data_IF_773363127266
#
_entry.id   IF_773363127266
#
_cell.length_a   1.000
_cell.length_b   1.000
_cell.length_c   1.000
_cell.angle_alpha   90.00
_cell.angle_beta   90.00
_cell.angle_gamma   90.00
#
_symmetry.space_group_name_H-M   'P 1'
#
loop_
_entity.id
_entity.type
_entity.pdbx_description
1 polymer ?
#
# COMPACT_ATOMS: atom_id res chain seq x y z
N UNK A 1 23.22 19.42 7.06
CA UNK A 1 21.69 19.37 7.22
C UNK A 1 21.44 18.36 7.68
N UNK A 2 20.90 17.95 9.13
CA UNK A 2 20.35 16.86 9.74
C UNK A 2 19.19 15.94 8.76
N UNK A 3 19.50 15.40 8.30
CA UNK A 3 18.62 14.47 7.41
C UNK A 3 17.27 13.99 8.35
N UNK A 4 16.41 14.43 7.93
CA UNK A 4 15.09 14.21 8.71
C UNK A 4 14.46 13.30 8.53
N UNK A 5 14.15 12.07 9.51
CA UNK A 5 13.92 10.82 9.23
C UNK A 5 12.84 10.90 9.28
N UNK A 6 12.26 10.22 7.65
CA UNK A 6 10.84 10.24 6.94
C UNK A 6 10.63 9.05 7.58
N UNK A 7 10.96 8.00 8.07
CA UNK A 7 10.12 6.83 9.05
C UNK A 7 10.41 6.21 10.48
N UNK A 8 9.63 5.85 11.09
CA UNK A 8 10.05 5.96 12.41
C UNK A 8 9.26 4.75 13.03
N UNK A 9 10.47 3.46 14.06
CA UNK A 9 9.65 2.90 14.27
C UNK A 9 9.76 2.81 16.18
N UNK A 10 8.32 2.32 16.64
CA UNK A 10 8.12 2.39 17.93
C UNK A 10 7.46 0.97 18.47
N UNK A 11 7.67 0.38 19.40
CA UNK A 11 7.24 -0.39 20.25
C UNK A 11 6.13 -0.40 21.39
N UNK A 12 4.67 -1.06 21.18
CA UNK A 12 4.53 -0.85 22.17
C UNK A 12 4.52 -1.71 23.18
N UNK A 13 4.03 -1.29 24.69
CA UNK A 13 3.82 -2.41 25.56
C UNK A 13 2.88 -4.25 25.60
N UNK A 14 2.27 -3.76 24.45
CA UNK A 14 1.34 -4.72 23.87
C UNK A 14 2.05 -5.74 23.47
N UNK A 15 3.13 -5.12 22.67
CA UNK A 15 3.61 -5.97 21.72
C UNK A 15 3.19 -5.95 19.88
N UNK A 16 3.06 -4.31 19.96
CA UNK A 16 2.57 -3.94 18.57
C UNK A 16 3.98 -3.20 18.18
N UNK A 17 4.67 -3.35 17.10
CA UNK A 17 5.71 -2.44 16.05
C UNK A 17 4.79 -1.46 15.51
N UNK A 18 4.92 -0.24 15.59
CA UNK A 18 4.05 0.88 15.16
C UNK A 18 5.36 1.46 13.89
N UNK A 19 4.85 1.52 12.70
CA UNK A 19 5.80 2.28 11.20
C UNK A 19 4.70 3.26 11.31
N UNK A 20 5.71 4.50 11.83
CA UNK A 20 5.32 5.89 11.21
C UNK A 20 5.52 6.85 10.27
N UNK A 21 4.92 7.00 9.13
CA UNK A 21 5.10 7.82 7.95
C UNK A 21 5.41 9.05 7.94
N UNK A 22 6.57 10.12 8.07
CA UNK A 22 6.67 11.57 8.65
C UNK A 22 7.29 12.80 7.18
N UNK A 23 6.88 11.84 5.99
CA UNK A 23 7.49 12.50 4.73
C UNK A 23 6.77 13.53 3.75
N UNK A 24 5.86 14.19 4.86
CA UNK A 24 4.43 15.24 4.12
C UNK A 24 3.54 14.45 3.24
N UNK A 25 3.69 14.21 2.46
CA UNK A 25 2.59 12.80 1.52
C UNK A 25 2.73 11.57 1.21
N UNK A 26 4.11 11.42 1.83
CA UNK A 26 4.56 10.15 1.80
C UNK A 26 4.27 9.46 0.54
N UNK A 27 5.08 9.96 -0.65
CA UNK A 27 5.60 9.73 -2.05
C UNK A 27 6.60 8.81 -2.44
N UNK A 28 6.00 7.44 -2.69
CA UNK A 28 7.23 6.34 -2.60
C UNK A 28 7.70 6.62 -4.15
N UNK A 29 9.32 6.84 -3.16
CA UNK A 29 10.45 6.92 -4.23
C UNK A 29 11.60 5.73 -3.77
N UNK A 30 12.57 5.85 -4.33
CA UNK A 30 13.97 4.72 -3.78
C UNK A 30 14.11 4.75 -2.42
N UNK A 31 14.48 6.31 -1.82
CA UNK A 31 14.76 6.71 -0.64
C UNK A 31 13.54 6.25 0.73
N UNK A 32 12.54 6.59 0.44
CA UNK A 32 11.02 6.42 1.42
C UNK A 32 10.65 5.08 1.51
N UNK A 33 11.20 3.78 -0.14
CA UNK A 33 11.01 2.92 0.45
C UNK A 33 12.40 1.77 0.89
N UNK A 34 12.71 2.84 0.82
CA UNK A 34 14.50 1.77 1.29
C UNK A 34 14.18 1.94 3.14
N UNK A 35 13.65 3.15 3.53
CA UNK A 35 13.94 3.68 4.69
C UNK A 35 12.72 3.09 5.06
N UNK A 36 11.27 2.17 4.64
CA UNK A 36 10.34 1.93 4.50
C UNK A 36 10.80 0.02 4.79
N UNK A 37 11.05 -0.40 4.08
CA UNK A 37 11.83 -1.42 4.53
C UNK A 37 12.87 -1.96 5.38
N UNK A 38 13.65 -0.80 6.10
CA UNK A 38 14.46 -0.82 7.04
C UNK A 38 13.88 -0.58 8.18
N UNK A 39 12.66 -0.09 8.36
CA UNK A 39 11.44 -0.11 9.59
C UNK A 39 11.01 -1.71 9.50
N UNK A 40 10.71 -2.03 8.45
CA UNK A 40 10.06 -3.61 8.47
C UNK A 40 10.74 -4.30 9.10
N UNK A 41 12.67 -4.17 8.17
CA UNK A 41 13.47 -5.25 9.05
C UNK A 41 14.03 -5.11 10.67
N UNK A 42 13.14 -3.92 11.16
CA UNK A 42 13.34 -3.50 12.67
C UNK A 42 12.42 -4.24 13.93
N UNK A 43 11.05 -4.33 13.18
CA UNK A 43 9.96 -5.08 13.32
C UNK A 43 10.22 -6.62 13.20
N UNK A 44 10.73 -7.19 12.51
CA UNK A 44 10.71 -8.15 12.08
C UNK A 44 12.30 -9.12 13.61
N UNK A 45 12.89 -7.68 13.64
CA UNK A 45 14.37 -8.10 14.83
C UNK A 45 13.21 -7.85 16.10
N UNK A 46 12.63 -7.65 16.02
CA UNK A 46 11.80 -7.57 17.58
C UNK A 46 10.93 -9.22 18.19
N UNK A 47 11.71 -9.85 18.55
CA UNK A 47 10.79 -11.29 18.87
C UNK A 47 9.65 -11.06 19.83
N UNK A 48 9.53 -9.66 20.86
CA UNK A 48 8.43 -9.52 21.63
C UNK A 48 6.98 -9.32 20.15
N UNK A 49 7.63 -8.44 19.20
CA UNK A 49 6.70 -7.91 18.38
C UNK A 49 5.46 -8.87 18.03
N UNK A 50 4.43 -8.81 17.89
CA UNK A 50 3.04 -9.42 18.03
C UNK A 50 2.43 -9.46 16.11
N UNK A 51 2.58 -7.77 16.15
CA UNK A 51 2.13 -7.58 15.15
C UNK A 51 2.66 -6.57 14.20
N UNK A 52 2.27 -6.11 13.46
CA UNK A 52 3.07 -4.25 12.81
C UNK A 52 1.35 -4.11 12.73
N UNK A 53 1.55 -2.23 12.27
CA UNK A 53 1.12 -1.14 12.23
C UNK A 53 1.84 -0.67 11.66
N UNK A 54 0.86 -0.11 10.25
CA UNK A 54 1.20 1.00 9.30
C UNK A 54 0.73 2.47 9.46
N UNK A 55 1.39 3.64 9.71
CA UNK A 55 0.08 5.14 9.60
C UNK A 55 1.39 5.94 9.45
N UNK A 56 0.37 7.22 9.33
CA UNK A 56 1.41 7.97 9.14
C UNK A 56 1.10 9.48 9.86
N UNK A 57 1.66 10.62 9.65
CA UNK A 57 1.15 11.74 10.41
C UNK A 57 0.66 12.72 9.21
N UNK A 58 -0.06 13.65 9.59
CA UNK A 58 -0.85 14.86 8.40
C UNK A 58 -1.75 14.49 7.56
N UNK A 59 -2.47 14.82 6.63
CA UNK A 59 -3.25 14.51 5.84
C UNK A 59 -3.46 13.12 4.86
N UNK A 60 -1.95 12.77 4.61
CA UNK A 60 -1.73 11.71 3.66
C UNK A 60 -0.91 10.28 4.33
N UNK A 61 -1.78 9.38 4.26
CA UNK A 61 -1.48 8.08 4.82
C UNK A 61 -0.23 7.81 3.60
N UNK A 62 -0.24 8.04 1.72
CA UNK A 62 0.28 8.02 1.06
C UNK A 62 -0.49 8.63 -0.11
N UNK A 63 0.62 9.37 -1.01
CA UNK A 63 -0.32 10.09 -2.20
C UNK A 63 0.23 9.26 -3.39
N UNK A 64 1.00 7.87 -3.04
CA UNK A 64 1.38 6.98 -4.23
C UNK A 64 2.93 7.53 -4.84
N UNK A 65 3.04 7.55 -5.93
CA UNK A 65 3.95 7.17 -6.84
C UNK A 65 4.68 8.44 -6.90
N UNK A 66 5.98 8.90 -6.54
CA UNK A 66 6.55 10.09 -6.90
C UNK A 66 6.69 10.07 -7.90
N UNK A 67 5.89 10.69 -9.07
CA UNK A 67 5.94 10.84 -10.49
C UNK A 67 6.85 11.90 -10.97
N UNK A 68 6.85 13.03 -10.21
CA UNK A 68 7.67 14.62 -10.38
C UNK A 68 9.74 14.11 -10.20
N UNK A 69 9.36 13.15 -9.29
CA UNK A 69 11.00 12.45 -8.81
C UNK A 69 10.72 11.05 -10.45
N UNK A 70 9.89 10.42 -10.32
CA UNK A 70 10.67 9.74 -11.48
C UNK A 70 10.93 9.81 -13.12
N UNK A 71 10.03 10.74 -13.12
CA UNK A 71 10.09 11.46 -14.58
C UNK A 71 11.47 12.24 -14.87
N UNK A 72 11.93 12.50 -13.98
CA UNK A 72 13.77 12.78 -14.11
C UNK A 72 14.62 12.30 -14.16
N UNK A 73 14.52 10.82 -14.00
CA UNK A 73 15.52 9.41 -13.48
C UNK A 73 15.80 8.39 -14.61
N UNK A 74 16.87 8.49 -14.91
CA UNK A 74 17.44 7.89 -15.77
C UNK A 74 16.78 6.37 -16.16
N UNK A 75 16.47 5.46 -17.34
CA UNK A 75 15.66 4.37 -17.42
C UNK A 75 15.80 3.19 -16.17
N UNK A 76 17.51 3.53 -15.67
CA UNK A 76 18.54 2.47 -15.22
C UNK A 76 17.13 2.03 -13.81
N UNK A 77 17.44 3.81 -13.14
CA UNK A 77 16.94 4.26 -12.10
C UNK A 77 15.22 3.64 -11.81
N UNK A 78 14.78 4.22 -12.83
CA UNK A 78 12.97 4.03 -13.12
C UNK A 78 12.90 2.25 -12.90
N UNK A 79 13.86 1.51 -13.61
CA UNK A 79 13.56 0.10 -13.28
C UNK A 79 14.10 -0.11 -12.03
N UNK A 80 15.14 -0.03 -11.41
CA UNK A 80 15.51 0.10 -10.44
C UNK A 80 14.55 0.36 -8.86
N UNK A 81 13.62 1.37 -9.30
CA UNK A 81 12.15 1.70 -8.47
C UNK A 81 11.03 0.78 -8.28
N UNK A 82 10.99 0.55 -9.58
CA UNK A 82 10.17 -0.71 -10.00
C UNK A 82 9.75 -2.37 -9.58
N UNK A 83 11.11 -2.63 -9.31
CA UNK A 83 11.32 -3.62 -9.11
C UNK A 83 11.45 -3.91 -7.37
N UNK A 84 11.73 -2.56 -6.74
CA UNK A 84 12.06 -2.04 -5.12
C UNK A 84 10.59 -1.49 -5.07
N UNK A 85 9.55 -1.30 -5.40
CA UNK A 85 7.89 -0.95 -5.24
C UNK A 85 7.30 -2.34 -5.06
N UNK A 86 7.66 -3.17 -6.14
CA UNK A 86 7.12 -4.37 -6.13
C UNK A 86 7.65 -5.71 -4.90
N UNK A 87 8.65 -5.53 -4.80
CA UNK A 87 9.64 -6.36 -3.46
C UNK A 87 9.25 -5.76 -2.01
N UNK A 88 8.97 -4.71 -1.69
CA UNK A 88 8.53 -3.61 -1.07
C UNK A 88 6.69 -4.10 -0.48
N UNK A 89 6.55 -4.41 -1.45
CA UNK A 89 4.65 -4.59 -1.82
C UNK A 89 4.50 -6.43 -1.32
N UNK A 90 5.37 -6.69 -1.86
CA UNK A 90 5.38 -8.48 -1.57
C UNK A 90 5.72 -8.76 -0.47
N UNK A 91 7.01 -8.27 0.07
CA UNK A 91 7.59 -8.34 1.52
C UNK A 91 5.99 -8.27 2.52
N UNK A 92 5.70 -6.70 1.99
CA UNK A 92 4.71 -6.55 3.17
C UNK A 92 3.30 -7.38 2.88
N UNK A 93 3.15 -7.99 1.72
CA UNK A 93 2.05 -9.14 1.49
C UNK A 93 2.33 -10.45 2.40
N UNK A 94 3.53 -10.78 2.49
CA UNK A 94 3.95 -12.14 2.71
C UNK A 94 4.43 -11.85 4.12
N UNK A 95 4.27 -10.53 5.15
CA UNK A 95 4.88 -10.25 6.32
C UNK A 95 4.43 -11.24 6.96
N UNK A 96 5.87 -11.93 8.48
CA UNK A 96 5.51 -13.15 9.03
C UNK A 96 4.66 -13.35 10.15
N UNK A 97 4.58 -11.11 10.28
CA UNK A 97 3.74 -11.54 11.56
C UNK A 97 2.22 -10.61 10.77
N UNK A 98 1.16 -10.53 11.53
CA UNK A 98 -0.49 -9.64 11.08
C UNK A 98 0.09 -8.57 10.85
N UNK A 99 -0.30 -7.49 10.15
CA UNK A 99 -0.58 -5.99 9.43
C UNK A 99 -1.63 -5.60 9.15
N UNK A 100 -1.62 -4.06 10.20
CA UNK A 100 -2.44 -3.37 9.84
C UNK A 100 -2.22 -2.29 9.15
N UNK A 101 -2.70 -1.41 8.02
CA UNK A 101 -2.38 -0.36 7.75
C UNK A 101 -3.86 0.80 8.48
N UNK A 102 -3.35 1.47 9.44
CA UNK A 102 -4.45 2.79 9.97
C UNK A 102 -3.95 3.77 8.89
N UNK A 103 -5.35 3.84 8.37
CA UNK A 103 -5.03 5.11 7.02
C UNK A 103 -5.98 6.43 7.78
N UNK A 104 -4.52 7.24 8.40
CA UNK A 104 -5.03 8.80 9.12
C UNK A 104 -5.96 9.63 8.20
N UNK A 105 -5.67 9.71 6.70
CA UNK A 105 -5.76 10.22 5.34
C UNK A 105 -5.89 10.17 4.75
N UNK A 106 -5.62 10.43 3.40
CA UNK A 106 -5.53 10.38 1.98
C UNK A 106 -4.51 9.22 1.63
N UNK A 107 -5.17 8.07 1.07
CA UNK A 107 -4.68 7.01 0.01
C UNK A 107 -4.66 6.47 -0.91
N UNK A 108 -3.67 7.06 -2.12
CA UNK A 108 -3.98 7.22 -3.08
C UNK A 108 -3.05 6.36 -4.00
N UNK A 109 -3.40 5.77 -5.23
CA UNK A 109 -2.79 5.45 -6.32
C UNK A 109 -1.51 3.73 -5.36
N UNK A 110 -0.72 4.27 -5.80
CA UNK A 110 0.65 3.49 -5.15
C UNK A 110 0.16 2.76 -3.66
N UNK A 111 -0.31 4.00 -3.06
CA UNK A 111 -0.58 4.13 -1.64
C UNK A 111 -1.66 3.21 -1.29
N UNK A 112 -2.86 3.22 -2.29
CA UNK A 112 -3.65 2.19 -2.20
C UNK A 112 -3.23 0.80 -2.21
N UNK A 113 -2.49 0.84 -3.15
CA UNK A 113 -1.82 -0.60 -3.12
C UNK A 113 -1.06 -0.87 -1.79
N UNK A 114 0.13 0.08 -1.39
CA UNK A 114 0.54 -0.67 -0.13
C UNK A 114 0.02 -0.72 1.06
N UNK A 115 -1.37 0.02 1.18
CA UNK A 115 -2.64 -0.18 1.99
C UNK A 115 -3.30 -1.69 1.57
N UNK A 116 -3.31 -2.07 0.37
CA UNK A 116 -3.93 -3.25 0.37
C UNK A 116 -3.24 -4.46 0.24
N UNK A 117 -1.79 -4.33 0.22
CA UNK A 117 -1.00 -5.24 0.60
C UNK A 117 -0.84 -6.04 1.94
N UNK A 118 -1.23 -4.83 3.18
CA UNK A 118 -1.18 -5.18 4.46
C UNK A 118 -2.71 -6.39 4.32
N UNK A 119 -2.76 -7.08 5.86
CA UNK A 119 -3.95 -8.24 6.34
C UNK A 119 -5.23 -6.87 6.36
N UNK A 120 -4.79 -6.08 7.51
CA UNK A 120 -6.35 -5.45 7.55
C UNK A 120 -5.79 -3.87 7.11
N UNK A 121 -6.89 -3.36 6.99
CA UNK A 121 -7.18 -1.35 6.58
C UNK A 121 -8.16 -1.05 7.87
N UNK A 122 -7.86 -0.15 8.41
CA UNK A 122 -9.02 0.98 9.27
C UNK A 122 -8.24 2.16 8.74
N UNK A 123 -9.76 2.80 8.26
CA UNK A 123 -9.37 3.94 7.94
C UNK A 123 -10.56 5.27 8.47
N UNK A 124 -9.78 6.73 8.83
CA UNK A 124 -10.67 7.40 9.36
C UNK A 124 -11.85 7.72 8.95
N UNK A 125 -13.12 7.46 9.84
CA UNK A 125 -14.25 7.84 9.01
C UNK A 125 -14.52 9.24 9.24
N UNK A 126 -14.43 10.31 9.56
CA UNK A 126 -14.61 11.45 9.13
C UNK A 126 -13.54 12.31 8.26
N UNK A 127 -12.23 11.66 7.75
CA UNK A 127 -11.53 12.09 6.97
C UNK A 127 -10.64 10.83 6.29
N UNK A 128 -10.56 11.42 4.85
CA UNK A 128 -9.42 10.76 4.35
C UNK A 128 -10.55 10.03 3.13
N UNK A 129 -9.47 9.52 1.99
CA UNK A 129 -9.94 9.02 0.95
C UNK A 129 -8.87 8.16 0.34
N UNK A 130 -9.66 6.75 -0.06
CA UNK A 130 -8.81 5.62 -0.79
C UNK A 130 -9.04 5.65 -2.45
N UNK A 131 -7.97 5.91 -3.46
CA UNK A 131 -8.50 5.60 -4.45
C UNK A 131 -7.14 4.97 -5.45
N UNK A 132 -7.62 4.01 -6.29
CA UNK A 132 -7.30 3.70 -7.54
C UNK A 132 -7.31 4.84 -8.55
N UNK A 133 -6.52 5.63 -9.21
CA UNK A 133 -6.57 6.22 -9.81
C UNK A 133 -5.92 5.97 -11.53
N UNK A 134 -5.36 5.03 -11.15
CA UNK A 134 -4.04 4.59 -12.74
C UNK A 134 -5.33 4.32 -13.48
N UNK A 135 -6.24 4.10 -13.51
CA UNK A 135 -7.48 3.84 -14.95
C UNK A 135 -7.82 5.23 -15.19
N UNK A 136 -7.79 6.31 -14.30
CA UNK A 136 -7.84 7.30 -14.93
C UNK A 136 -7.08 8.17 -15.17
N UNK A 137 -5.48 7.87 -15.13
CA UNK A 137 -4.07 8.54 -15.21
C UNK A 137 -3.91 7.72 -16.86
N UNK A 138 -5.04 7.03 -17.64
CA UNK A 138 -4.51 5.61 -18.30
C UNK A 138 -2.90 5.21 -18.43
N UNK A 139 -2.56 5.21 -16.95
CA UNK A 139 -1.11 4.47 -16.89
C UNK A 139 -1.68 2.86 -16.96
N UNK A 140 -0.88 2.22 -17.44
CA UNK A 140 -0.74 0.80 -17.56
C UNK A 140 -1.00 0.20 -15.95
N UNK A 141 -1.62 -0.45 -14.93
CA UNK A 141 -1.45 -1.24 -14.11
C UNK A 141 -0.29 -1.72 -14.22
N UNK A 142 1.08 -1.66 -13.61
CA UNK A 142 2.22 -2.40 -13.94
C UNK A 142 1.99 -3.50 -13.16
N UNK A 143 2.74 -4.70 -13.74
CA UNK A 143 2.66 -5.88 -13.67
C UNK A 143 2.69 -6.26 -11.92
N UNK A 144 3.89 -5.73 -11.03
CA UNK A 144 3.55 -5.61 -9.94
C UNK A 144 2.05 -5.68 -8.70
N UNK A 145 1.33 -4.64 -9.21
CA UNK A 145 -0.16 -4.06 -9.01
C UNK A 145 -1.15 -4.92 -9.32
N UNK A 146 -0.74 -5.10 -10.56
CA UNK A 146 -1.84 -6.60 -10.91
C UNK A 146 -1.58 -7.79 -10.15
N UNK A 147 -0.58 -8.57 -9.72
CA UNK A 147 -0.24 -9.03 -8.93
C UNK A 147 -0.69 -9.37 -7.42
N UNK A 148 -0.78 -7.92 -7.18
CA UNK A 148 -1.59 -7.46 -5.76
C UNK A 148 -3.11 -7.72 -5.98
N UNK A 149 -3.81 -7.88 -6.70
CA UNK A 149 -5.33 -7.64 -7.41
C UNK A 149 -5.67 -8.99 -7.46
N UNK A 150 -4.81 -9.60 -7.87
CA UNK A 150 -4.77 -10.96 -8.14
C UNK A 150 -4.73 -12.40 -7.28
N UNK A 151 -3.98 -11.81 -5.94
CA UNK A 151 -3.47 -12.84 -5.32
C UNK A 151 -4.37 -12.98 -3.82
N UNK A 152 -5.42 -12.05 -3.39
CA UNK A 152 -6.45 -12.29 -2.07
C UNK A 152 -7.98 -12.14 -2.84
N UNK A 153 -8.69 -12.88 -2.37
CA UNK A 153 -10.06 -13.03 -2.20
C UNK A 153 -10.75 -11.82 -1.60
N UNK A 154 -11.16 -10.13 -2.43
CA UNK A 154 -11.11 -9.42 -2.23
C UNK A 154 -13.36 -9.54 -1.06
N UNK A 155 -12.79 -10.37 0.17
CA UNK A 155 -14.03 -10.25 1.04
C UNK A 155 -14.23 -8.89 1.47
N UNK A 156 -14.93 -8.11 1.18
CA UNK A 156 -15.29 -6.96 1.66
C UNK A 156 -16.59 -7.19 1.74
N UNK A 157 -16.52 -7.96 3.31
CA UNK A 157 -17.35 -8.39 4.31
C UNK A 157 -17.81 -7.18 4.62
N UNK A 158 -18.60 -6.53 4.26
CA UNK A 158 -19.60 -4.86 4.52
C UNK A 158 -20.40 -5.96 4.75
N UNK A 159 -21.63 -5.80 6.00
CA UNK A 159 -22.84 -6.62 5.99
C UNK A 159 -23.89 -5.67 4.70
N UNK A 160 -23.98 -6.66 3.59
CA UNK A 160 -25.09 -6.27 2.56
C UNK A 160 -23.86 -6.25 0.79
N UNK A 161 -24.17 -7.35 0.29
CA UNK A 161 -23.83 -7.48 -1.00
C UNK A 161 -23.32 -6.59 -1.54
N UNK A 162 -21.94 -6.63 -2.18
CA UNK A 162 -21.07 -6.69 -3.32
C UNK A 162 -21.37 -5.49 -4.40
N UNK A 163 -21.72 -4.01 -3.59
CA UNK A 163 -21.72 -3.15 -4.24
C UNK A 163 -21.51 -1.61 -3.91
N UNK A 164 -20.67 -1.44 -3.09
CA UNK A 164 -19.94 -0.10 -2.76
C UNK A 164 -18.46 -0.01 -2.81
N UNK A 165 -17.76 -0.47 -4.09
CA UNK A 165 -16.65 0.03 -4.46
C UNK A 165 -16.91 2.01 -4.97
N UNK A 166 -16.42 2.81 -4.47
CA UNK A 166 -16.55 4.20 -4.45
C UNK A 166 -15.33 4.44 -5.22
N UNK A 167 -14.69 5.06 -6.42
CA UNK A 167 -14.38 5.91 -6.83
C UNK A 167 -15.10 7.39 -7.36
N UNK A 168 -14.24 8.21 -6.81
CA UNK A 168 -14.62 9.50 -7.41
C UNK A 168 -13.60 10.57 -8.37
N UNK A 169 -14.45 11.06 -9.36
CA UNK A 169 -14.11 11.93 -10.15
C UNK A 169 -15.04 12.96 -10.06
N UNK A 170 -14.41 14.17 -10.95
CA UNK A 170 -15.15 15.72 -10.79
C UNK A 170 -16.08 16.19 -11.78
N UNK A 171 -17.22 16.64 -10.79
CA UNK A 171 -18.37 16.80 -11.77
C UNK A 171 -19.43 16.21 -12.24
N UNK A 172 -19.90 14.98 -11.92
CA UNK A 172 -21.58 14.48 -11.69
C UNK A 172 -22.08 13.89 -10.26
N UNK A 173 -22.44 14.31 -9.77
CA UNK A 173 -23.54 14.31 -8.40
C UNK A 173 -22.99 12.62 -7.88
N UNK A 174 -22.09 12.47 -6.70
CA UNK A 174 -21.78 11.76 -6.74
C UNK A 174 -21.90 10.83 -4.53
N UNK A 175 -22.70 10.60 -4.11
CA UNK A 175 -22.89 10.46 -2.66
C UNK A 175 -21.67 10.22 -1.95
N UNK A 176 -21.55 10.74 -0.61
CA UNK A 176 -20.50 10.06 0.00
C UNK A 176 -21.20 9.64 1.18
N UNK A 177 -20.27 8.26 1.54
CA UNK A 177 -20.35 7.92 2.80
C UNK A 177 -19.44 7.61 3.66
N UNK A 178 -18.81 7.30 4.85
CA UNK A 178 -17.87 7.55 6.18
C UNK A 178 -17.79 5.90 6.29
N UNK A 179 -16.83 5.30 6.62
CA UNK A 179 -16.35 3.94 7.13
C UNK A 179 -17.42 3.62 7.95
N UNK A 180 -18.01 2.83 8.78
CA UNK A 180 -18.81 2.27 9.55
C UNK A 180 -17.33 1.76 11.03
N UNK A 181 -18.00 1.89 11.85
CA UNK A 181 -17.03 1.95 13.59
C UNK A 181 -17.13 0.37 13.48
N UNK A 182 -17.47 -0.55 12.86
CA UNK A 182 -16.88 -1.90 13.15
C UNK A 182 -15.57 -2.53 12.02
N UNK A 183 -14.68 -2.94 13.23
CA UNK A 183 -13.52 -3.63 12.41
C UNK A 183 -13.95 -5.07 11.90
N UNK A 184 -13.82 -5.23 10.40
CA UNK A 184 -14.29 -6.55 9.99
C UNK A 184 -12.70 -7.23 10.08
N UNK A 185 -13.28 -8.29 10.93
CA UNK A 185 -12.23 -9.80 10.67
C UNK A 185 -12.60 -10.62 9.55
N UNK A 186 -11.11 -10.86 8.93
CA UNK A 186 -11.20 -11.48 7.55
C UNK A 186 -10.13 -12.45 7.62
N UNK A 187 -10.50 -14.21 8.27
CA UNK A 187 -9.26 -14.92 8.16
C UNK A 187 -8.37 -14.99 7.02
N UNK A 188 -7.34 -15.37 6.85
CA UNK A 188 -6.88 -15.29 5.53
C UNK A 188 -6.60 -16.57 5.34
N UNK A 189 -7.22 -16.78 4.50
CA UNK A 189 -6.08 -18.09 3.01
C UNK A 189 -5.09 -18.07 2.92
N UNK A 190 -4.57 -18.46 3.20
CA UNK A 190 -2.72 -18.56 2.69
C UNK A 190 -3.04 -18.74 1.34
N UNK A 191 -2.06 -17.49 0.46
CA UNK A 191 -1.50 -18.23 -0.40
C UNK A 191 -1.02 -19.40 -1.18
N UNK A 192 -1.07 -20.37 -1.25
CA UNK A 192 -0.41 -21.13 -1.73
C UNK A 192 0.23 -20.61 -2.61
N UNK A 193 1.60 -20.73 -2.25
CA UNK A 193 2.77 -21.11 -3.64
C UNK A 193 2.14 -21.51 -4.48
N UNK A 194 2.01 -20.88 -5.49
CA UNK A 194 1.25 -21.52 -7.19
C UNK A 194 2.92 -21.31 -7.59
N UNK A 195 3.37 -22.40 -8.41
CA UNK A 195 4.67 -21.68 -8.84
C UNK A 195 3.86 -21.32 -10.27
N UNK A 196 4.10 -19.59 -10.15
CA UNK A 196 4.41 -19.49 -11.68
C UNK A 196 5.24 -19.21 -12.13
N UNK A 197 6.23 -20.29 -12.59
CA UNK A 197 7.20 -19.88 -13.36
C UNK A 197 6.56 -20.80 -14.85
N UNK A 198 6.36 -19.82 -15.78
CA UNK A 198 6.03 -20.23 -16.82
C UNK A 198 5.91 -19.30 -17.97
N UNK A 199 6.72 -19.31 -18.81
CA UNK A 199 7.35 -18.61 -19.92
C UNK A 199 6.44 -17.95 -20.84
N UNK A 200 6.48 -16.72 -20.76
CA UNK A 200 5.88 -15.77 -21.57
C UNK A 200 6.73 -14.89 -22.93
N UNK A 201 6.47 -15.25 -24.15
CA UNK A 201 6.96 -14.72 -24.92
C UNK A 201 6.12 -12.92 -25.21
N UNK A 202 7.25 -12.70 -25.51
CA UNK A 202 7.50 -11.20 -25.69
C UNK A 202 7.03 -11.00 -27.59
N UNK A 203 5.30 -11.07 -28.11
CA UNK A 203 5.28 -10.59 -29.04
C UNK A 203 4.98 -9.39 -29.48
N UNK A 204 6.06 -8.03 -29.58
CA UNK A 204 5.65 -6.73 -30.32
C UNK A 204 4.53 -6.81 -31.15
N UNK A 205 3.78 -5.86 -31.23
CA UNK A 205 2.79 -5.45 -32.35
C UNK A 205 2.63 -3.98 -32.04
N UNK A 206 3.60 -3.23 -32.52
CA UNK A 206 3.51 -1.75 -33.13
C UNK A 206 2.58 -2.24 -34.08
N UNK A 207 1.23 -1.11 -34.31
CA UNK A 207 0.92 -0.41 -36.04
C UNK A 207 0.71 1.05 -34.78
#
# INVERSE_FOLDING_TARGET
MGTTQKITTEFTADGFGIIRMLNGQNRLNIDFLTELNSALDRVLSNKDCKALITTSEGKFYSNGIDLDWLLKQPEVIAKKFSSLLHDTLWRIMHFPLPTVAALNGHTFAGGAFMAISHDYRVMRADRGWICWNETHLKLPIGEPLHEVLNTKPWDMTIGGSFTDFRLFWKDKPMKFFRLSRRAVFIPRKRASASPIFGNYHITRRFQ
#
